data_IF_031349909977
#
_entry.id   IF_031349909977
#
_cell.length_a   1.000
_cell.length_b   1.000
_cell.length_c   1.000
_cell.angle_alpha   90.00
_cell.angle_beta   90.00
_cell.angle_gamma   90.00
#
_symmetry.space_group_name_H-M   'P 1'
#
loop_
_entity.id
_entity.type
_entity.pdbx_description
1 polymer ?
#
# COMPACT_ATOMS: atom_id res chain seq x y z
N UNK A 1 17.35 14.02 -2.50
CA UNK A 1 16.69 12.55 -2.18
C UNK A 1 15.79 11.81 -3.11
N UNK A 2 16.09 10.24 -3.26
CA UNK A 2 15.64 10.11 -3.98
C UNK A 2 13.92 9.09 -3.60
N UNK A 3 13.35 9.73 -4.01
CA UNK A 3 11.61 8.72 -3.80
C UNK A 3 11.67 7.43 -4.46
N UNK A 4 11.38 6.16 -3.61
CA UNK A 4 10.88 5.24 -4.12
C UNK A 4 10.03 5.00 -4.42
N UNK A 5 9.50 5.54 -5.82
CA UNK A 5 8.08 5.41 -6.20
C UNK A 5 7.66 3.97 -6.43
N UNK A 6 8.41 3.00 -6.50
CA UNK A 6 7.53 1.48 -6.77
C UNK A 6 6.85 1.63 -5.21
N UNK A 7 7.19 1.52 -3.87
CA UNK A 7 6.47 1.56 -3.19
C UNK A 7 4.85 2.08 -3.42
N UNK A 8 4.57 2.69 -4.16
CA UNK A 8 3.15 3.14 -4.48
C UNK A 8 2.45 2.03 -5.65
N UNK A 9 3.12 1.04 -5.80
CA UNK A 9 2.64 -0.21 -6.89
C UNK A 9 1.92 -0.79 -6.07
N UNK A 10 0.91 -1.70 -6.58
CA UNK A 10 0.44 -3.08 -6.41
C UNK A 10 1.61 -4.13 -6.02
N UNK A 11 1.52 -4.96 -5.09
CA UNK A 11 2.21 -5.74 -5.08
C UNK A 11 1.97 -6.95 -6.15
N UNK A 12 3.02 -8.35 -6.42
CA UNK A 12 3.07 -9.03 -7.43
C UNK A 12 1.64 -10.15 -7.28
N UNK A 13 0.98 -10.10 -5.94
CA UNK A 13 -0.26 -10.66 -5.96
C UNK A 13 -1.49 -9.83 -6.23
N UNK A 14 -1.74 -8.71 -6.48
CA UNK A 14 -2.38 -8.15 -7.25
C UNK A 14 -2.53 -8.33 -8.73
N UNK A 15 -4.27 -9.09 -8.92
CA UNK A 15 -4.08 -9.43 -10.25
C UNK A 15 -3.93 -8.60 -11.13
N UNK A 16 -3.59 -7.29 -10.76
CA UNK A 16 -3.44 -6.38 -12.37
C UNK A 16 -2.27 -5.68 -12.37
N UNK A 17 -1.39 -6.58 -12.81
CA UNK A 17 -0.37 -6.73 -13.17
C UNK A 17 0.73 -5.37 -13.51
N UNK A 18 -0.29 -4.73 -14.52
CA UNK A 18 -0.42 -3.28 -15.20
C UNK A 18 -0.10 -2.54 -13.80
N UNK A 19 0.03 -2.72 -12.55
CA UNK A 19 -0.08 -1.89 -11.57
C UNK A 19 1.59 -2.00 -10.52
N UNK A 20 1.77 -3.32 -10.87
CA UNK A 20 3.23 -3.56 -10.49
C UNK A 20 4.15 -2.63 -10.70
N UNK A 21 4.12 -1.89 -11.90
CA UNK A 21 5.48 -1.17 -12.03
C UNK A 21 4.95 0.41 -12.04
N UNK A 22 5.71 1.21 -12.27
CA UNK A 22 5.60 2.48 -12.45
C UNK A 22 5.31 2.69 -14.32
N UNK A 23 4.25 3.83 -14.57
CA UNK A 23 4.40 4.02 -15.99
C UNK A 23 4.87 5.29 -16.14
N UNK A 24 5.34 5.87 -17.56
CA UNK A 24 5.17 6.89 -18.08
C UNK A 24 4.06 7.86 -18.53
N UNK A 25 3.31 9.01 -18.52
CA UNK A 25 2.29 9.73 -19.30
C UNK A 25 3.19 10.98 -19.27
N UNK A 26 2.50 11.91 -20.15
CA UNK A 26 3.28 13.02 -20.56
C UNK A 26 4.18 13.56 -19.77
N UNK A 27 5.45 12.98 -19.66
CA UNK A 27 6.70 13.36 -19.12
C UNK A 27 7.10 13.06 -18.01
N UNK A 28 5.62 12.91 -17.13
CA UNK A 28 5.94 12.29 -15.95
C UNK A 28 5.76 10.56 -15.28
N UNK A 29 6.20 10.55 -14.39
CA UNK A 29 6.31 9.18 -13.81
C UNK A 29 5.11 8.71 -13.27
N UNK A 30 3.93 8.32 -13.25
CA UNK A 30 3.14 7.49 -12.46
C UNK A 30 3.49 6.09 -12.05
N UNK A 31 2.82 6.23 -10.45
CA UNK A 31 2.61 5.00 -9.79
C UNK A 31 1.12 4.54 -8.77
N UNK A 32 0.90 3.61 -9.13
CA UNK A 32 -0.34 3.46 -8.11
C UNK A 32 -0.72 1.77 -7.69
N UNK A 33 -1.50 1.80 -6.45
CA UNK A 33 -2.01 0.49 -6.44
C UNK A 33 -3.52 0.91 -6.56
N UNK A 34 -3.98 1.53 -6.71
CA UNK A 34 -5.69 1.09 -6.62
C UNK A 34 -6.23 1.88 -5.67
N UNK A 35 -5.69 2.32 -4.61
CA UNK A 35 -6.24 3.21 -3.32
C UNK A 35 -5.39 4.55 -3.31
N UNK A 36 -4.33 4.88 -3.37
CA UNK A 36 -3.22 5.68 -3.60
C UNK A 36 -2.47 6.03 -4.59
N UNK A 37 -2.37 6.91 -5.65
CA UNK A 37 -1.56 7.44 -6.92
C UNK A 37 -0.80 8.45 -6.76
N UNK A 38 0.23 8.66 -7.15
CA UNK A 38 1.28 9.07 -7.24
C UNK A 38 1.60 10.11 -8.49
N UNK A 39 2.18 10.99 -9.09
CA UNK A 39 3.12 11.72 -10.04
C UNK A 39 3.92 12.19 -9.69
N UNK A 40 5.28 11.87 -10.55
CA UNK A 40 6.23 12.89 -10.07
C UNK A 40 6.34 13.51 -11.30
N UNK A 41 6.82 15.00 -11.23
CA UNK A 41 7.26 15.77 -12.17
C UNK A 41 8.75 15.92 -13.00
N UNK A 42 9.17 14.73 -12.38
CA UNK A 42 10.65 14.24 -13.16
C UNK A 42 10.82 12.73 -13.17
N UNK A 43 10.19 12.46 -14.91
CA UNK A 43 10.92 11.19 -15.16
C UNK A 43 11.69 10.57 -14.81
N UNK A 44 11.70 9.25 -14.22
CA UNK A 44 12.70 8.12 -14.01
C UNK A 44 12.99 7.59 -15.02
N UNK A 45 14.12 7.77 -15.72
CA UNK A 45 14.88 7.07 -16.59
C UNK A 45 15.28 5.96 -16.40
N UNK A 46 14.58 4.76 -17.30
CA UNK A 46 15.11 3.67 -17.06
C UNK A 46 15.08 2.63 -15.74
N UNK A 47 13.64 2.76 -15.15
CA UNK A 47 12.81 1.94 -14.03
C UNK A 47 11.34 2.07 -14.39
N UNK A 48 10.90 2.32 -15.92
CA UNK A 48 9.38 2.20 -16.18
C UNK A 48 9.55 1.73 -17.49
N UNK A 49 9.02 0.61 -17.36
CA UNK A 49 8.07 -0.36 -18.32
C UNK A 49 6.87 -1.08 -17.80
N UNK A 50 5.88 0.09 -18.50
CA UNK A 50 4.53 -0.89 -18.52
C UNK A 50 3.46 0.69 -19.37
N UNK A 51 3.16 0.07 -20.42
CA UNK A 51 2.52 0.65 -20.89
C UNK A 51 1.45 1.19 -19.76
N UNK A 52 0.24 2.23 -19.44
CA UNK A 52 -0.67 2.49 -18.62
C UNK A 52 -1.66 1.04 -18.86
N UNK A 53 -2.40 0.37 -17.71
CA UNK A 53 -3.29 -0.45 -17.95
C UNK A 53 -4.71 -0.25 -18.60
N UNK A 54 -5.45 -1.18 -19.02
CA UNK A 54 -6.93 -0.78 -19.62
C UNK A 54 -7.23 0.29 -18.37
N UNK A 55 -7.55 1.80 -19.56
CA UNK A 55 -8.85 2.50 -18.90
C UNK A 55 -8.03 3.35 -18.36
N UNK A 56 -6.44 3.52 -17.70
CA UNK A 56 -5.80 4.18 -16.56
C UNK A 56 -5.17 5.58 -17.30
N UNK A 57 -5.16 5.54 -18.94
CA UNK A 57 -4.49 6.62 -19.16
C UNK A 57 -5.57 8.05 -18.94
N UNK A 58 -4.36 8.98 -18.53
CA UNK A 58 -4.94 9.77 -17.92
C UNK A 58 -5.82 10.16 -16.60
N UNK A 59 -6.47 8.61 -16.15
CA UNK A 59 -7.46 8.32 -15.06
C UNK A 59 -6.74 9.55 -13.94
N UNK A 60 -5.58 9.02 -13.32
CA UNK A 60 -5.17 9.74 -12.62
C UNK A 60 -4.80 10.98 -12.40
N UNK A 61 -4.30 11.58 -13.71
CA UNK A 61 -4.40 13.26 -14.06
C UNK A 61 -5.88 13.75 -13.76
N UNK A 62 -6.99 13.53 -13.97
CA UNK A 62 -8.41 13.61 -14.17
C UNK A 62 -9.09 13.37 -12.54
N UNK A 63 -8.39 12.42 -11.69
CA UNK A 63 -8.90 12.41 -10.65
C UNK A 63 -8.29 13.30 -9.29
N UNK A 64 -6.87 13.81 -10.00
CA UNK A 64 -6.15 15.05 -9.41
C UNK A 64 -6.84 16.19 -9.80
N UNK A 65 -7.39 16.51 -10.92
CA UNK A 65 -8.26 17.48 -11.86
C UNK A 65 -9.40 17.95 -10.75
N UNK A 66 -10.05 17.13 -10.26
CA UNK A 66 -11.38 16.50 -9.89
C UNK A 66 -11.20 17.15 -8.41
N UNK A 67 -10.33 17.29 -7.94
CA UNK A 67 -9.56 17.41 -6.53
C UNK A 67 -9.03 19.26 -6.38
N UNK A 68 -9.20 19.52 -7.47
CA UNK A 68 -8.41 21.42 -7.45
C UNK A 68 -8.86 22.43 -6.40
N UNK A 69 -10.91 22.18 -6.16
CA UNK A 69 -11.50 22.90 -5.36
C UNK A 69 -11.15 22.42 -3.67
N UNK A 70 -10.50 21.60 -3.58
CA UNK A 70 -9.83 21.03 -2.00
C UNK A 70 -9.10 22.45 -1.82
N UNK A 71 -9.80 23.35 -0.67
CA UNK A 71 -8.60 24.15 0.21
C UNK A 71 -9.07 24.05 1.32
N UNK A 72 -8.89 23.25 2.36
CA UNK A 72 -8.54 22.78 3.85
C UNK A 72 -7.29 22.10 3.32
N UNK A 73 -6.16 22.86 4.05
CA UNK A 73 -4.70 22.30 4.11
C UNK A 73 -4.36 21.65 5.15
N UNK A 74 -3.86 21.03 5.40
CA UNK A 74 -3.57 20.03 6.59
C UNK A 74 -1.45 19.51 6.20
N UNK A 75 -0.89 20.26 6.83
CA UNK A 75 0.75 19.61 6.94
C UNK A 75 0.32 18.14 7.16
N UNK A 76 1.16 17.35 6.95
CA UNK A 76 1.04 15.86 7.05
C UNK A 76 1.70 15.82 8.32
N UNK A 77 2.94 16.21 8.43
CA UNK A 77 3.79 16.04 9.59
C UNK A 77 3.00 16.99 10.87
N UNK A 78 1.86 17.41 10.90
CA UNK A 78 0.94 17.90 12.33
C UNK A 78 0.19 16.71 12.06
N UNK A 79 -0.06 15.81 11.76
CA UNK A 79 -0.86 14.68 11.43
C UNK A 79 -0.49 13.89 12.79
N UNK A 80 -0.81 12.87 13.70
CA UNK A 80 -0.31 12.36 14.81
C UNK A 80 -1.22 11.11 14.08
N UNK A 81 -0.36 10.63 13.53
CA UNK A 81 -0.25 8.80 12.82
C UNK A 81 -0.09 8.05 14.23
N UNK A 82 -1.33 6.89 14.68
CA UNK A 82 -1.12 5.77 15.47
C UNK A 82 -0.57 5.07 14.64
N UNK A 83 0.12 4.12 14.80
CA UNK A 83 1.08 2.96 14.06
C UNK A 83 0.97 1.62 14.87
N UNK A 84 0.34 0.88 14.87
CA UNK A 84 0.04 -0.34 15.52
C UNK A 84 1.17 -1.51 14.57
N UNK A 85 2.00 -2.03 15.11
CA UNK A 85 2.88 -3.29 14.21
C UNK A 85 1.86 -4.43 13.76
N UNK A 86 1.98 -4.83 12.39
CA UNK A 86 1.62 -5.48 11.84
C UNK A 86 1.38 -6.86 12.28
N UNK A 87 0.51 -7.62 13.06
CA UNK A 87 0.73 -8.48 13.48
C UNK A 87 1.68 -10.07 12.68
N UNK A 88 1.25 -10.07 11.49
CA UNK A 88 2.15 -11.11 10.94
C UNK A 88 3.40 -11.15 10.50
N UNK A 89 3.88 -9.62 10.64
CA UNK A 89 5.44 -9.59 10.39
C UNK A 89 6.02 -8.31 11.56
N UNK A 90 5.39 -7.73 12.26
CA UNK A 90 5.96 -7.64 14.00
C UNK A 90 6.34 -6.55 13.82
N UNK A 91 5.87 -5.96 13.31
CA UNK A 91 6.45 -4.37 12.69
C UNK A 91 7.66 -4.20 11.30
N UNK A 92 8.16 -5.71 11.02
CA UNK A 92 9.42 -5.68 10.39
C UNK A 92 9.06 -5.34 8.64
N UNK A 93 7.86 -6.10 8.35
CA UNK A 93 7.54 -5.19 6.56
C UNK A 93 7.62 -6.76 5.86
N UNK A 94 8.12 -8.08 6.54
CA UNK A 94 8.57 -8.49 5.47
C UNK A 94 8.41 -9.72 5.71
N UNK A 95 7.76 -11.20 5.30
CA UNK A 95 7.51 -12.56 6.24
C UNK A 95 8.22 -13.34 4.95
N UNK A 96 8.10 -15.11 5.36
CA UNK A 96 7.97 -16.02 4.42
C UNK A 96 7.10 -17.06 4.67
N UNK A 97 6.73 -17.36 3.72
CA UNK A 97 5.71 -18.56 4.05
C UNK A 97 6.08 -19.95 4.07
N UNK A 98 6.19 -20.63 4.54
CA UNK A 98 6.78 -22.05 4.74
C UNK A 98 5.60 -22.89 4.61
N UNK A 99 5.49 -24.16 4.19
CA UNK A 99 4.49 -25.15 4.24
C UNK A 99 4.99 -25.63 5.66
N UNK A 100 3.10 -25.79 6.64
CA UNK A 100 3.69 -26.47 7.71
C UNK A 100 3.44 -27.93 7.79
N UNK A 101 4.47 -28.52 8.72
CA UNK A 101 4.81 -29.90 8.41
C UNK A 101 3.84 -31.39 9.01
N UNK A 102 3.56 -30.32 10.15
CA UNK A 102 2.26 -31.45 10.57
C UNK A 102 1.62 -31.56 9.24
N UNK A 103 0.86 -30.95 8.79
CA UNK A 103 -0.01 -31.13 8.14
C UNK A 103 0.33 -31.40 6.34
N UNK A 104 1.79 -31.27 5.90
CA UNK A 104 1.90 -31.51 5.06
C UNK A 104 1.67 -30.33 3.92
N UNK A 105 1.62 -29.12 4.21
CA UNK A 105 0.59 -28.25 3.48
C UNK A 105 -1.06 -28.10 3.48
N UNK A 106 -1.53 -28.72 3.85
CA UNK A 106 -3.17 -29.03 3.58
C UNK A 106 -4.23 -28.55 4.61
N UNK A 107 -3.28 -28.08 5.85
CA UNK A 107 -4.45 -27.19 6.73
C UNK A 107 -4.70 -27.98 7.59
N UNK A 108 -5.29 -29.43 6.84
CA UNK A 108 -6.19 -30.09 7.63
C UNK A 108 -5.24 -31.89 7.37
N UNK A 109 -5.34 -32.70 8.23
CA UNK A 109 -4.55 -34.36 8.40
C UNK A 109 -6.04 -35.26 8.70
N UNK A 110 -5.82 -36.17 8.55
CA UNK A 110 -6.26 -37.35 8.68
C UNK A 110 -5.81 -38.95 9.93
N UNK A 111 -6.55 -38.79 10.71
CA UNK A 111 -6.23 -39.88 11.54
C UNK A 111 -7.42 -40.89 11.80
N UNK A 112 -6.70 -41.71 13.00
CA UNK A 112 -7.49 -42.80 13.07
C UNK A 112 -9.05 -42.14 14.01
N UNK A 113 -8.78 -41.42 14.30
CA UNK A 113 -10.07 -40.87 15.23
C UNK A 113 -10.70 -39.71 14.18
N UNK A 114 -10.42 -38.83 12.81
CA UNK A 114 -11.05 -38.76 11.80
C UNK A 114 -9.75 -37.35 11.39
N UNK A 115 -10.87 -36.50 10.26
CA UNK A 115 -10.59 -35.15 9.79
C UNK A 115 -9.89 -34.41 11.50
N UNK A 116 -9.18 -33.72 11.28
CA UNK A 116 -8.97 -32.50 12.26
C UNK A 116 -7.52 -31.04 11.62
N UNK A 117 -8.38 -30.74 12.12
CA UNK A 117 -8.00 -29.12 11.24
C UNK A 117 -6.74 -29.05 11.72
N UNK A 118 -5.32 -28.60 11.36
CA UNK A 118 -3.86 -28.56 12.00
C UNK A 118 -4.03 -27.49 12.82
N UNK A 119 -3.85 -27.75 14.05
CA UNK A 119 -3.52 -26.46 15.15
C UNK A 119 -2.53 -25.74 14.88
N UNK A 120 -1.70 -26.09 14.39
CA UNK A 120 -0.05 -25.21 14.11
C UNK A 120 -0.18 -24.23 13.12
N UNK A 121 -0.99 -24.50 11.97
CA UNK A 121 -1.30 -23.59 10.67
C UNK A 121 -3.05 -23.10 10.95
N UNK A 122 -3.29 -23.27 12.18
CA UNK A 122 -5.02 -22.73 12.44
C UNK A 122 -5.81 -23.22 10.84
N UNK A 123 -5.71 -24.20 9.96
CA UNK A 123 -6.17 -24.70 8.77
C UNK A 123 -5.67 -24.37 7.79
N UNK A 124 -4.70 -22.95 7.74
CA UNK A 124 -4.15 -22.61 6.47
C UNK A 124 -3.00 -23.14 5.57
N UNK A 125 -2.45 -24.31 5.91
CA UNK A 125 -1.64 -25.65 6.17
C UNK A 125 -0.03 -24.63 5.40
N UNK A 126 0.11 -23.13 6.34
CA UNK A 126 1.02 -22.30 5.74
C UNK A 126 1.48 -21.80 6.45
N UNK A 127 2.64 -21.49 7.31
CA UNK A 127 3.15 -20.57 8.63
C UNK A 127 3.39 -19.58 7.96
N UNK A 128 3.41 -18.19 8.41
CA UNK A 128 4.05 -17.22 7.92
C UNK A 128 4.94 -16.89 8.93
N UNK A 129 5.69 -16.54 8.76
CA UNK A 129 7.09 -16.03 9.34
C UNK A 129 7.51 -14.88 9.21
N UNK A 130 7.78 -13.94 10.58
CA UNK A 130 8.57 -12.78 10.05
C UNK A 130 9.62 -12.61 9.93
N UNK A 131 10.15 -11.85 9.32
CA UNK A 131 11.52 -11.55 8.25
C UNK A 131 12.41 -10.12 8.10
N UNK A 132 13.06 -10.52 8.12
CA UNK A 132 14.08 -8.84 7.96
C UNK A 132 13.94 -9.02 6.41
N UNK A 133 14.20 -7.86 5.58
CA UNK A 133 14.27 -7.59 4.19
C UNK A 133 15.75 -8.31 3.78
N UNK A 134 16.54 -8.65 4.61
CA UNK A 134 17.93 -8.93 3.99
C UNK A 134 18.08 -10.77 3.98
N UNK A 135 16.64 -11.41 4.61
CA UNK A 135 16.37 -12.53 4.26
C UNK A 135 16.39 -13.18 3.08
N UNK A 136 17.11 -14.30 2.67
CA UNK A 136 16.57 -14.60 1.34
C UNK A 136 15.56 -15.11 0.80
N UNK A 137 14.56 -15.62 1.80
CA UNK A 137 13.52 -16.19 1.60
C UNK A 137 12.27 -14.27 1.95
N UNK A 138 12.71 -13.79 2.48
CA UNK A 138 12.14 -12.52 2.79
C UNK A 138 11.07 -12.06 1.41
N UNK A 139 9.90 -11.98 1.62
CA UNK A 139 8.36 -11.17 0.90
C UNK A 139 8.00 -10.44 1.61
N UNK A 140 7.56 -9.26 1.55
CA UNK A 140 7.05 -8.23 2.05
C UNK A 140 5.71 -8.52 2.49
N UNK A 141 5.35 -8.23 3.45
CA UNK A 141 4.39 -8.53 4.09
C UNK A 141 2.41 -8.62 3.47
N UNK A 142 2.09 -9.49 3.15
CA UNK A 142 0.79 -9.52 2.35
C UNK A 142 -0.13 -8.74 2.89
N UNK A 143 0.08 -8.82 4.46
CA UNK A 143 -1.53 -8.16 5.53
C UNK A 143 -0.87 -6.41 5.43
N UNK A 144 0.26 -6.12 5.61
CA UNK A 144 0.75 -4.92 5.20
C UNK A 144 1.74 -4.00 4.60
N UNK A 145 1.10 -4.97 3.37
CA UNK A 145 2.16 -4.48 1.99
C UNK A 145 3.77 -4.07 2.23
N UNK A 146 4.09 -4.80 2.90
CA UNK A 146 5.80 -3.94 3.13
C UNK A 146 6.07 -2.85 4.24
N UNK A 147 4.66 -2.14 4.65
CA UNK A 147 4.57 -1.51 5.68
C UNK A 147 5.19 -1.22 7.07
N UNK A 148 5.22 -2.55 7.57
CA UNK A 148 5.20 -2.98 8.83
C UNK A 148 4.05 -2.68 9.78
N UNK A 149 3.07 -1.50 9.41
CA UNK A 149 1.72 -1.71 10.23
C UNK A 149 0.53 -2.11 9.75
N UNK A 150 -0.34 -2.29 10.72
CA UNK A 150 -1.61 -2.61 10.36
C UNK A 150 -2.48 -2.00 9.75
N UNK A 151 -2.78 -2.94 8.74
CA UNK A 151 -3.76 -2.00 7.25
C UNK A 151 -5.15 -1.67 8.24
N UNK A 152 -6.04 -2.52 8.94
CA UNK A 152 -6.95 -1.55 9.61
C UNK A 152 -7.11 -0.47 10.20
N UNK A 153 -5.84 0.00 10.86
CA UNK A 153 -5.84 1.14 11.44
C UNK A 153 -5.95 2.45 10.35
N UNK A 154 -6.82 3.59 10.91
CA UNK A 154 -6.80 4.51 10.30
C UNK A 154 -6.98 5.99 11.54
N UNK A 155 -6.86 7.20 10.62
CA UNK A 155 -7.14 8.44 11.55
C UNK A 155 -7.71 9.44 10.93
N UNK A 156 -8.30 9.75 11.59
CA UNK A 156 -9.18 10.79 11.35
C UNK A 156 -8.54 12.50 11.02
N UNK A 157 -8.44 12.91 9.71
CA UNK A 157 -7.52 14.32 9.48
C UNK A 157 -9.03 15.22 9.07
N UNK A 158 -9.37 15.93 9.60
CA UNK A 158 -10.09 16.92 9.94
C UNK A 158 -11.72 15.67 10.05
N UNK A 159 -12.04 15.96 9.33
CA UNK A 159 -13.86 14.59 9.15
C UNK A 159 -13.50 13.64 7.89
N UNK A 160 -12.16 13.21 7.24
CA UNK A 160 -11.87 12.64 6.45
C UNK A 160 -11.43 11.75 6.75
N UNK A 161 -11.29 9.99 6.92
CA UNK A 161 -11.26 9.06 7.41
C UNK A 161 -9.89 8.14 6.31
N UNK A 162 -8.45 8.35 6.56
CA UNK A 162 -7.23 8.12 6.01
C UNK A 162 -6.98 6.83 6.69
N UNK A 163 -6.22 5.57 5.48
CA UNK A 163 -5.83 4.63 6.07
C UNK A 163 -3.90 4.94 6.71
N UNK A 164 -3.86 4.44 7.66
CA UNK A 164 -2.50 5.02 8.52
C UNK A 164 -1.31 4.27 7.70
N UNK A 165 -1.29 3.68 7.34
CA UNK A 165 -0.31 2.90 6.27
C UNK A 165 -0.22 3.76 5.06
N UNK A 166 -0.99 4.64 4.52
CA UNK A 166 -0.42 5.35 3.27
C UNK A 166 -0.02 6.77 4.05
N UNK A 167 -1.17 7.16 5.22
CA UNK A 167 0.13 8.25 5.51
C UNK A 167 0.99 8.06 5.78
N UNK A 168 1.35 6.97 6.57
CA UNK A 168 2.97 6.59 7.36
C UNK A 168 4.04 6.85 5.73
N UNK A 169 3.17 6.17 4.32
CA UNK A 169 3.73 6.62 3.12
C UNK A 169 4.19 8.23 3.04
N UNK A 170 3.07 8.58 2.86
CA UNK A 170 3.43 9.89 2.65
C UNK A 170 4.07 10.94 4.08
N UNK A 171 4.25 10.82 5.15
CA UNK A 171 4.94 10.95 5.98
C UNK A 171 6.50 11.48 5.55
N UNK A 172 7.19 10.21 4.52
CA UNK A 172 8.05 10.35 3.90
C UNK A 172 8.40 11.41 2.61
N UNK A 173 7.80 11.68 2.80
CA UNK A 173 7.80 12.71 1.49
C UNK A 173 7.94 13.84 1.94
N UNK A 174 8.78 14.77 1.13
CA UNK A 174 9.54 16.30 1.62
C UNK A 174 8.16 16.77 1.33
N UNK A 175 8.13 17.88 2.40
CA UNK A 175 6.97 19.38 2.35
C UNK A 175 5.60 18.34 1.81
N UNK A 176 5.12 17.58 2.75
CA UNK A 176 3.76 16.72 1.90
C UNK A 176 2.82 17.70 2.44
N UNK A 177 1.87 18.15 1.91
CA UNK A 177 0.65 18.91 2.35
C UNK A 177 -0.60 17.51 1.56
N UNK A 178 -2.05 17.53 2.75
CA UNK A 178 -3.18 17.29 2.24
C UNK A 178 -4.08 18.41 1.90
N UNK A 179 -4.74 18.52 0.69
CA UNK A 179 -6.13 19.29 0.50
C UNK A 179 -6.90 18.40 0.47
N UNK A 180 -7.94 18.55 1.84
CA UNK A 180 -9.02 17.36 2.23
C UNK A 180 -10.14 18.19 1.63
N UNK A 181 -10.90 17.42 0.80
CA UNK A 181 -12.35 17.78 0.26
C UNK A 181 -13.43 18.48 1.56
N UNK A 182 -14.59 18.85 1.00
CA UNK A 182 -15.92 19.61 2.05
C UNK A 182 -16.31 17.53 2.09
N UNK A 183 -16.43 17.06 1.24
CA UNK A 183 -16.95 15.43 1.25
C UNK A 183 -16.15 14.72 1.54
N UNK A 184 -16.30 13.46 2.74
CA UNK A 184 -15.13 12.43 3.26
C UNK A 184 -15.59 11.62 2.65
N UNK A 185 -15.86 11.41 1.20
CA UNK A 185 -16.22 9.81 0.51
C UNK A 185 -15.34 10.49 -0.98
N UNK A 186 -14.78 11.33 -0.80
CA UNK A 186 -13.81 12.15 -2.47
C UNK A 186 -12.68 12.07 -1.89
N UNK A 187 -11.60 11.41 -3.22
CA UNK A 187 -10.58 11.50 -3.34
C UNK A 187 -9.41 12.81 -2.36
N UNK A 188 -8.80 12.13 -1.51
CA UNK A 188 -7.72 13.33 -0.84
C UNK A 188 -6.66 13.42 -1.81
N UNK A 189 -6.34 14.94 -2.26
CA UNK A 189 -5.20 15.37 -3.04
C UNK A 189 -3.88 15.50 -2.35
N UNK A 190 -2.93 15.60 -2.37
CA UNK A 190 -1.59 15.84 -1.62
C UNK A 190 -0.52 16.53 -2.60
N UNK A 191 0.20 16.88 -1.94
CA UNK A 191 1.22 18.19 -2.55
C UNK A 191 2.89 18.05 -2.11
N UNK A 192 3.87 17.59 -2.45
CA UNK A 192 5.00 17.41 -1.92
C UNK A 192 5.95 17.93 -2.95
N UNK A 193 7.09 17.76 -2.44
CA UNK A 193 8.09 18.55 -2.96
C UNK A 193 9.36 17.18 -4.65
N UNK A 194 8.75 17.53 -5.60
CA UNK A 194 8.91 16.79 -7.11
C UNK A 194 7.27 16.39 -7.41
N UNK A 195 6.47 16.16 -6.68
CA UNK A 195 5.27 15.48 -7.42
C UNK A 195 3.96 16.12 -6.89
N UNK A 196 2.76 15.45 -7.16
CA UNK A 196 1.37 15.69 -6.67
C UNK A 196 1.00 14.03 -6.44
N UNK A 197 -0.26 13.88 -6.25
CA UNK A 197 -0.96 12.54 -6.00
C UNK A 197 -2.80 12.37 -5.48
N UNK A 198 -2.86 11.64 -5.00
CA UNK A 198 -4.36 11.24 -4.43
C UNK A 198 -4.28 10.35 -4.18
N UNK A 199 -5.17 10.05 -2.87
CA UNK A 199 -5.70 9.52 -1.40
C UNK A 199 -6.78 8.82 -1.75
N UNK A 200 -7.10 7.85 -1.52
CA UNK A 200 -8.88 7.38 -1.62
C UNK A 200 -8.98 7.14 0.00
N UNK A 201 -9.81 7.84 0.37
CA UNK A 201 -10.46 7.67 1.89
C UNK A 201 -11.03 6.22 2.16
N UNK A 202 -11.01 6.25 3.52
CA UNK A 202 -11.56 4.52 4.32
C UNK A 202 -13.42 5.14 3.98
N UNK A 203 -14.04 4.42 3.28
CA UNK A 203 -15.31 4.04 3.79
C UNK A 203 -16.06 3.65 4.87
N UNK A 204 -16.43 4.25 5.89
CA UNK A 204 -17.20 3.95 7.07
C UNK A 204 -18.65 3.26 7.00
#
# INVERSE_FOLDING_TARGET
MTIDIQRFCAQQDDAREWLHKPWLEDCNTVATNGHIAIVLRTPIVGAVNAEPGPGMRGAVQRLIDQTAGHHLHAALNDVRIVKYDCPYCQGGGFVSCEKCKPCGGEGEFKDADGWHICEECEGDGILTLPRQATDPDAQRCYSCCGTGHEWRSSTMVSHVNLANRYLSMLQDLPNCVLALPSDPDQAVRFDFDGGTGVLMPMRV
#
